data_IF_880217234741
#
_entry.id   IF_880217234741
#
_cell.length_a   1.000
_cell.length_b   1.000
_cell.length_c   1.000
_cell.angle_alpha   90.00
_cell.angle_beta   90.00
_cell.angle_gamma   90.00
#
_symmetry.space_group_name_H-M   'P 1'
#
loop_
_entity.id
_entity.type
_entity.pdbx_description
1 polymer ?
#
# COMPACT_ATOMS: atom_id res chain seq x y z
N UNK A 1 -2.28 -27.83 -10.54
CA UNK A 1 -1.73 -26.18 -10.34
C UNK A 1 -0.86 -26.74 -9.29
N UNK A 2 0.31 -25.56 -9.05
CA UNK A 2 1.61 -25.68 -8.01
C UNK A 2 0.70 -25.79 -6.76
N UNK A 3 1.27 -26.22 -6.01
CA UNK A 3 0.96 -25.75 -4.61
C UNK A 3 1.42 -24.88 -3.79
N UNK A 4 0.53 -23.67 -3.50
CA UNK A 4 0.92 -22.45 -2.86
C UNK A 4 1.82 -22.49 -1.81
N UNK A 5 2.95 -21.89 -1.33
CA UNK A 5 4.12 -21.85 -0.91
C UNK A 5 3.74 -20.45 0.11
N UNK A 6 3.91 -19.54 -1.03
CA UNK A 6 4.05 -17.92 -0.08
C UNK A 6 2.91 -17.06 -0.33
N UNK A 7 2.38 -16.68 1.02
CA UNK A 7 1.60 -15.56 0.87
C UNK A 7 2.03 -14.16 0.82
N UNK A 8 1.64 -13.19 0.21
CA UNK A 8 2.17 -11.97 -0.14
C UNK A 8 0.83 -10.54 0.37
N UNK A 9 1.68 -10.05 1.28
CA UNK A 9 0.00 -9.25 2.12
C UNK A 9 0.69 -7.43 1.35
N UNK A 10 -0.85 -6.96 1.35
CA UNK A 10 -0.63 -5.79 1.43
C UNK A 10 -0.27 -5.03 2.79
N UNK A 11 0.20 -3.70 2.69
CA UNK A 11 0.00 -3.44 4.00
C UNK A 11 -1.27 -2.65 4.28
N UNK A 12 -1.57 -1.44 3.64
CA UNK A 12 -2.72 -0.36 3.65
C UNK A 12 -3.55 -0.83 3.53
N UNK A 13 -5.11 -1.02 4.43
CA UNK A 13 -6.24 -1.19 3.83
C UNK A 13 -6.62 -3.10 4.21
N UNK A 14 -4.98 -3.96 4.53
CA UNK A 14 -5.53 -4.84 4.28
C UNK A 14 -4.80 -5.19 6.06
N UNK A 15 -3.72 -5.15 6.06
CA UNK A 15 -3.09 -5.00 7.97
C UNK A 15 -3.59 -3.61 8.64
N UNK A 16 -3.99 -3.07 8.09
CA UNK A 16 -4.93 -1.45 9.07
C UNK A 16 -6.19 -1.60 8.61
N UNK A 17 -6.59 -0.48 9.39
CA UNK A 17 -7.73 0.09 8.94
C UNK A 17 -7.91 0.98 7.58
N UNK A 18 -8.75 0.87 6.66
CA UNK A 18 -9.13 1.56 5.45
C UNK A 18 -8.30 2.73 5.17
N UNK A 19 -7.78 2.97 4.77
CA UNK A 19 -6.95 4.51 3.83
C UNK A 19 -7.53 5.38 3.93
N UNK A 20 -8.77 5.56 3.31
CA UNK A 20 -9.74 6.10 2.86
C UNK A 20 -10.26 6.91 4.24
N UNK A 21 -10.14 6.39 5.49
CA UNK A 21 -10.61 6.96 6.58
C UNK A 21 -9.56 7.64 7.47
N UNK A 22 -8.78 7.68 7.11
CA UNK A 22 -7.04 8.55 7.48
C UNK A 22 -7.32 9.92 6.16
N UNK A 23 -7.84 9.71 5.20
CA UNK A 23 -7.97 10.66 4.39
C UNK A 23 -9.63 11.42 4.30
N UNK A 24 -10.56 10.84 5.06
CA UNK A 24 -11.61 11.56 5.30
C UNK A 24 -11.73 12.62 6.59
N UNK A 25 -10.40 12.25 8.08
CA UNK A 25 -10.10 12.96 8.76
C UNK A 25 -9.39 13.68 8.45
N UNK A 26 -8.34 13.46 7.65
CA UNK A 26 -7.31 14.78 7.33
C UNK A 26 -8.63 15.66 6.13
N UNK A 27 -9.20 15.43 5.73
CA UNK A 27 -10.83 16.49 5.22
C UNK A 27 -11.17 16.92 6.12
N UNK A 28 -11.90 16.07 7.06
CA UNK A 28 -12.67 16.96 8.55
C UNK A 28 -11.73 18.32 9.18
N UNK A 29 -10.39 17.82 9.34
CA UNK A 29 -9.43 18.69 9.85
C UNK A 29 -9.18 19.66 9.08
N UNK A 30 -8.91 19.87 8.13
CA UNK A 30 -8.27 20.70 7.46
C UNK A 30 -9.34 21.58 6.57
N UNK A 31 -10.51 20.98 5.89
CA UNK A 31 -11.14 21.90 5.26
C UNK A 31 -11.09 21.35 3.98
N UNK A 32 -10.11 20.34 3.62
CA UNK A 32 -9.89 20.16 1.77
C UNK A 32 -10.43 19.34 1.47
N UNK A 33 -10.95 19.37 0.34
CA UNK A 33 -12.05 18.04 -0.01
C UNK A 33 -10.95 17.24 -0.54
N UNK A 34 -11.33 15.87 -0.25
CA UNK A 34 -10.33 14.71 -1.64
C UNK A 34 -10.53 15.15 -2.85
N UNK A 35 -11.74 15.07 -3.27
CA UNK A 35 -11.81 15.98 -4.65
C UNK A 35 -10.50 16.97 -5.30
N UNK A 36 -10.79 18.32 -4.21
CA UNK A 36 -9.75 19.39 -4.74
C UNK A 36 -8.47 18.16 -4.91
N UNK A 37 -8.07 17.23 -3.71
CA UNK A 37 -6.80 17.02 -3.71
C UNK A 37 -6.15 15.89 -5.14
N UNK A 38 -7.25 15.36 -5.45
CA UNK A 38 -6.97 14.61 -6.83
C UNK A 38 -7.13 15.52 -8.17
N UNK A 39 -7.85 16.47 -7.75
CA UNK A 39 -7.84 17.75 -9.11
C UNK A 39 -6.27 18.20 -9.23
N UNK A 40 -5.83 18.58 -7.99
CA UNK A 40 -4.43 19.41 -7.89
C UNK A 40 -3.37 18.66 -8.38
N UNK A 41 -3.41 16.88 -8.04
CA UNK A 41 -2.75 15.76 -8.62
C UNK A 41 -2.79 15.49 -10.04
N UNK A 42 -3.75 15.68 -10.41
CA UNK A 42 -4.22 15.90 -11.96
C UNK A 42 -3.36 16.82 -12.73
N UNK A 43 -3.48 18.03 -12.28
CA UNK A 43 -3.20 19.56 -12.95
C UNK A 43 -1.53 19.16 -13.06
N UNK A 44 -0.86 19.16 -11.88
CA UNK A 44 0.79 18.72 -11.59
C UNK A 44 1.27 17.85 -12.56
N UNK A 45 0.10 16.60 -12.80
CA UNK A 45 0.49 15.71 -13.94
C UNK A 45 0.58 16.05 -15.01
N UNK A 46 -0.13 16.97 -15.55
CA UNK A 46 -0.57 17.69 -16.61
C UNK A 46 0.85 18.55 -17.04
N UNK A 47 0.89 19.17 -15.91
CA UNK A 47 2.08 20.02 -15.81
C UNK A 47 3.35 19.45 -15.97
N UNK A 48 4.05 18.43 -15.38
CA UNK A 48 5.04 18.63 -15.26
C UNK A 48 5.91 16.81 -16.10
N UNK A 49 4.56 16.29 -16.05
CA UNK A 49 4.33 14.85 -17.57
C UNK A 49 4.28 13.13 -16.17
N UNK A 50 4.42 13.90 -14.97
CA UNK A 50 4.84 12.93 -14.04
C UNK A 50 3.62 12.78 -12.86
N UNK A 51 2.92 12.41 -12.10
CA UNK A 51 2.02 11.71 -11.09
C UNK A 51 2.65 12.37 -10.17
N UNK A 52 2.61 13.39 -9.02
CA UNK A 52 3.12 13.27 -8.04
C UNK A 52 3.28 12.99 -6.98
N UNK A 53 2.26 11.61 -6.49
CA UNK A 53 1.95 10.89 -6.02
C UNK A 53 2.84 9.07 -6.32
N UNK A 54 2.94 9.12 -7.46
CA UNK A 54 3.67 8.06 -8.15
C UNK A 54 5.37 8.09 -8.11
N UNK A 55 5.44 9.65 -8.25
CA UNK A 55 6.93 10.11 -7.48
C UNK A 55 7.19 9.47 -6.44
N UNK A 56 6.15 10.03 -5.53
CA UNK A 56 6.26 10.08 -4.15
C UNK A 56 6.70 8.60 -3.82
N UNK A 57 5.57 7.80 -4.00
CA UNK A 57 5.91 6.72 -3.62
C UNK A 57 6.93 5.68 -4.05
N UNK A 58 7.54 5.99 -5.63
CA UNK A 58 8.51 5.71 -6.19
C UNK A 58 9.71 5.94 -5.61
N UNK A 59 10.08 6.84 -4.28
CA UNK A 59 10.83 7.76 -3.68
C UNK A 59 11.71 8.26 -4.51
N UNK A 60 11.42 8.85 -5.82
CA UNK A 60 11.82 9.72 -6.72
C UNK A 60 11.31 11.14 -6.62
N UNK A 61 10.36 11.43 -5.37
CA UNK A 61 9.89 12.33 -4.53
C UNK A 61 9.79 12.98 -3.28
N UNK A 62 10.41 13.42 -2.65
CA UNK A 62 10.30 13.50 -1.15
C UNK A 62 8.88 13.94 -0.47
N UNK A 63 8.69 13.43 0.97
CA UNK A 63 7.03 14.02 1.03
C UNK A 63 7.34 15.58 0.85
N UNK A 64 8.26 16.36 1.73
CA UNK A 64 8.09 17.66 1.60
C UNK A 64 8.07 18.28 0.11
N UNK A 65 8.66 17.69 -0.52
CA UNK A 65 8.52 18.21 -2.37
C UNK A 65 6.99 18.03 -2.81
N UNK A 66 6.83 16.93 -2.68
CA UNK A 66 5.14 16.72 -2.75
C UNK A 66 4.18 17.76 -2.22
N UNK A 67 4.36 17.84 -0.86
CA UNK A 67 3.44 18.92 0.03
C UNK A 67 3.48 20.03 -0.48
N UNK A 68 4.80 20.41 -0.69
CA UNK A 68 4.79 21.67 -1.76
C UNK A 68 4.05 21.88 -2.88
N UNK A 69 4.41 21.49 -3.56
CA UNK A 69 4.17 21.32 -4.85
C UNK A 69 2.23 21.39 -4.99
N UNK A 70 1.93 20.21 -3.62
CA UNK A 70 0.11 20.06 -3.55
C UNK A 70 -0.84 21.30 -2.88
N UNK A 71 0.41 21.86 -2.12
CA UNK A 71 0.32 22.67 -1.55
C UNK A 71 -0.33 24.35 -2.07
N UNK A 72 0.68 23.90 -3.27
CA UNK A 72 0.83 25.63 -4.46
C UNK A 72 -0.33 25.38 -5.12
N UNK A 73 -0.59 23.88 -5.50
CA UNK A 73 -1.55 23.86 -6.61
C UNK A 73 -2.79 24.18 -6.00
N UNK A 74 -3.09 23.25 -4.72
CA UNK A 74 -4.09 23.48 -4.18
C UNK A 74 -4.67 24.98 -3.81
N UNK A 75 -3.65 25.92 -3.22
CA UNK A 75 -3.78 27.36 -3.31
C UNK A 75 -3.93 28.16 -4.23
N UNK A 76 -3.87 28.01 -5.75
CA UNK A 76 -3.87 28.05 -6.83
C UNK A 76 -5.64 27.98 -6.74
N UNK A 77 -6.04 26.81 -7.28
CA UNK A 77 -7.57 26.50 -7.39
C UNK A 77 -8.35 27.08 -6.02
N UNK A 78 -8.03 26.99 -4.51
CA UNK A 78 -9.05 27.81 -3.86
C UNK A 78 -8.82 29.00 -3.45
N UNK A 79 -7.59 29.29 -4.25
CA UNK A 79 -7.40 30.86 -4.17
C UNK A 79 -7.23 31.50 -2.63
N UNK A 80 -6.69 30.69 -1.73
CA UNK A 80 -6.01 31.05 -0.37
C UNK A 80 -4.90 30.59 -0.47
N UNK A 81 -4.05 30.91 0.47
CA UNK A 81 -2.57 29.95 1.04
C UNK A 81 -3.18 28.05 1.55
N UNK A 82 -2.81 27.26 1.08
CA UNK A 82 -2.74 25.88 1.74
C UNK A 82 -1.64 25.72 2.17
N UNK A 83 -1.22 25.35 3.59
CA UNK A 83 -0.63 24.47 4.17
C UNK A 83 -0.74 23.32 4.28
N UNK A 84 0.06 22.62 4.02
CA UNK A 84 0.40 21.40 4.18
C UNK A 84 0.76 20.30 5.04
N UNK A 85 1.65 21.66 6.40
CA UNK A 85 1.59 21.05 7.49
C UNK A 85 1.47 19.57 8.15
N UNK A 86 2.06 18.62 8.63
CA UNK A 86 1.37 17.76 9.34
C UNK A 86 0.60 16.83 8.96
N UNK A 87 1.04 16.64 7.92
CA UNK A 87 0.05 15.48 6.51
C UNK A 87 -0.05 14.29 7.34
N UNK A 88 1.52 13.77 7.34
CA UNK A 88 1.76 12.50 7.21
C UNK A 88 1.14 12.34 9.13
N UNK A 89 1.30 13.03 10.02
CA UNK A 89 1.19 13.17 12.02
C UNK A 89 -0.46 12.39 11.42
N UNK A 90 -1.15 13.55 11.23
CA UNK A 90 -2.79 13.32 10.79
C UNK A 90 -3.23 12.12 10.41
N UNK A 91 -2.33 11.47 9.05
CA UNK A 91 -2.84 10.22 8.41
C UNK A 91 -2.69 9.42 9.49
N UNK A 92 -1.64 9.47 9.81
CA UNK A 92 -1.06 7.56 11.22
C UNK A 92 -1.98 7.76 12.47
N UNK A 93 -2.53 9.06 12.55
CA UNK A 93 -3.09 9.50 13.64
C UNK A 93 -5.01 8.36 13.53
N UNK A 94 -5.00 8.47 12.41
CA UNK A 94 -6.44 7.83 12.33
C UNK A 94 -6.01 6.63 11.44
N UNK A 95 -5.07 6.19 11.26
CA UNK A 95 -4.83 4.66 10.48
C UNK A 95 -4.52 3.31 12.12
N UNK A 96 -5.20 2.36 12.22
CA UNK A 96 -4.92 1.75 13.15
C UNK A 96 -4.73 0.10 12.56
N UNK A 97 -3.74 -0.59 13.09
CA UNK A 97 -3.65 -2.15 13.29
C UNK A 97 -5.18 -2.91 12.98
N UNK A 98 -4.90 -3.75 11.94
CA UNK A 98 -6.09 -4.30 11.81
C UNK A 98 -5.76 -6.65 12.35
N UNK A 99 -6.18 -6.14 13.70
CA UNK A 99 -5.19 -6.91 14.62
C UNK A 99 -5.84 -8.80 14.32
N UNK A 100 -6.44 -8.74 13.79
CA UNK A 100 -7.26 -10.34 13.09
C UNK A 100 -6.33 -10.13 12.54
N UNK A 101 -6.03 -9.66 10.86
CA UNK A 101 -5.20 -10.35 9.73
C UNK A 101 -3.59 -10.00 10.19
N UNK A 102 -3.57 -9.52 10.91
CA UNK A 102 -1.85 -9.06 11.63
C UNK A 102 -1.86 -11.21 12.11
N UNK A 103 -2.52 -11.26 13.42
CA UNK A 103 -2.60 -12.26 14.21
C UNK A 103 -2.72 -13.57 13.51
N UNK A 104 -3.89 -13.57 11.94
CA UNK A 104 -3.80 -14.22 11.11
C UNK A 104 -2.69 -14.55 9.99
N UNK A 105 -2.09 -13.68 9.54
CA UNK A 105 -0.74 -13.88 9.05
C UNK A 105 0.51 -14.32 9.99
N UNK A 106 0.81 -14.38 11.01
CA UNK A 106 1.58 -14.43 12.15
C UNK A 106 0.97 -16.06 11.79
N UNK A 107 -0.21 -16.58 11.96
CA UNK A 107 -0.63 -18.01 12.45
C UNK A 107 -0.13 -18.63 10.77
N UNK A 108 0.01 -18.22 9.43
CA UNK A 108 0.32 -18.18 8.58
C UNK A 108 1.97 -18.72 8.21
N UNK A 109 2.26 -17.38 8.74
CA UNK A 109 4.14 -17.76 9.30
C UNK A 109 4.26 -19.09 10.13
N UNK A 110 3.95 -19.22 11.10
CA UNK A 110 4.19 -20.72 12.08
C UNK A 110 3.32 -21.80 11.59
N UNK A 111 3.03 -21.79 10.22
CA UNK A 111 2.05 -23.11 9.59
C UNK A 111 3.75 -23.10 8.65
N UNK A 112 4.68 -22.45 8.51
CA UNK A 112 5.90 -22.27 7.54
C UNK A 112 5.63 -22.07 5.97
N UNK A 113 4.34 -20.92 5.54
CA UNK A 113 4.58 -20.39 4.34
C UNK A 113 5.38 -19.62 4.29
N UNK A 114 5.96 -18.90 3.39
CA UNK A 114 7.12 -17.83 2.97
C UNK A 114 5.91 -16.76 2.89
N UNK A 115 6.19 -15.87 3.67
CA UNK A 115 5.99 -14.45 3.72
C UNK A 115 6.48 -13.01 3.61
N UNK A 116 5.63 -12.64 2.59
CA UNK A 116 6.01 -10.85 2.14
C UNK A 116 5.07 -9.80 2.31
N UNK A 117 5.63 -8.60 2.78
CA UNK A 117 5.23 -7.40 2.55
C UNK A 117 5.46 -6.92 1.64
N UNK A 118 4.11 -6.43 0.74
CA UNK A 118 4.39 -5.82 -0.45
C UNK A 118 3.63 -4.40 -1.05
N UNK A 119 4.06 -3.37 -0.58
CA UNK A 119 3.69 -2.28 -0.05
C UNK A 119 4.16 -0.92 -1.10
N UNK A 120 2.98 0.04 -1.27
CA UNK A 120 3.09 1.36 -1.72
C UNK A 120 3.03 2.27 -0.53
N UNK A 121 4.60 2.83 -0.64
CA UNK A 121 4.40 3.27 1.09
C UNK A 121 5.29 4.88 0.43
N UNK A 122 5.78 5.65 2.04
CA UNK A 122 6.35 6.52 1.69
C UNK A 122 7.48 6.99 2.30
N UNK A 123 8.65 7.12 1.65
CA UNK A 123 10.16 6.47 1.63
C UNK A 123 10.16 7.03 3.86
N UNK A 124 9.59 8.48 3.78
CA UNK A 124 10.15 9.27 5.27
C UNK A 124 9.06 8.39 6.16
N UNK A 125 8.25 7.82 5.72
CA UNK A 125 7.08 7.31 6.64
C UNK A 125 7.46 5.40 7.08
N UNK A 126 8.57 5.09 6.81
CA UNK A 126 9.16 3.45 6.71
C UNK A 126 9.01 3.37 8.37
N UNK A 127 9.71 4.43 9.50
CA UNK A 127 9.98 4.06 10.80
C UNK A 127 8.35 4.06 11.38
N UNK A 128 7.40 5.13 10.77
CA UNK A 128 6.29 5.03 11.59
C UNK A 128 5.19 3.80 11.14
N UNK A 129 5.47 3.16 10.18
CA UNK A 129 4.28 2.39 9.50
C UNK A 129 5.17 0.82 9.50
N UNK A 130 6.36 0.89 10.06
CA UNK A 130 7.04 -0.18 10.63
C UNK A 130 6.67 -0.57 12.48
N UNK A 131 6.44 0.55 12.71
CA UNK A 131 6.14 0.97 14.49
C UNK A 131 4.62 0.32 14.86
N UNK A 132 4.20 0.23 13.69
CA UNK A 132 2.38 -0.18 13.69
C UNK A 132 1.92 -1.26 14.30
N UNK A 133 2.61 -2.52 13.75
CA UNK A 133 2.62 -3.95 13.84
C UNK A 133 4.04 -4.57 13.81
N UNK A 134 4.20 -5.95 14.41
CA UNK A 134 5.30 -6.51 14.28
C UNK A 134 5.85 -6.67 12.67
N UNK A 135 5.54 -6.02 11.62
CA UNK A 135 6.43 -6.28 10.33
C UNK A 135 7.45 -7.51 10.48
N UNK A 136 8.57 -7.15 10.97
CA UNK A 136 10.02 -7.70 10.62
C UNK A 136 9.77 -9.19 11.62
N UNK A 137 8.54 -9.40 12.20
CA UNK A 137 8.23 -10.60 12.98
C UNK A 137 7.60 -11.53 12.06
N UNK A 138 6.44 -10.84 11.29
CA UNK A 138 5.77 -11.74 10.48
C UNK A 138 6.21 -11.78 8.80
N UNK A 139 7.06 -10.93 8.54
CA UNK A 139 7.59 -10.42 6.70
C UNK A 139 8.96 -10.57 6.91
N UNK A 140 9.27 -11.67 6.93
CA UNK A 140 11.14 -11.65 7.11
C UNK A 140 11.39 -10.81 5.41
N UNK A 141 10.44 -10.50 4.28
CA UNK A 141 10.60 -10.42 3.46
C UNK A 141 9.69 -8.76 3.20
N UNK A 142 10.54 -7.60 2.72
CA UNK A 142 9.33 -6.71 2.95
C UNK A 142 9.84 -5.87 1.45
N UNK A 143 9.08 -5.64 0.48
CA UNK A 143 9.26 -4.68 -0.65
C UNK A 143 8.59 -3.60 -0.80
N UNK A 144 9.04 -2.56 -0.67
CA UNK A 144 8.78 -0.75 -0.18
C UNK A 144 8.77 -0.02 -1.23
N UNK A 145 7.92 0.34 -2.01
CA UNK A 145 8.05 0.94 -3.24
C UNK A 145 8.72 1.98 -3.41
N UNK A 146 8.92 2.55 -2.81
CA UNK A 146 9.78 3.74 -2.08
C UNK A 146 11.51 3.29 -2.09
N UNK A 147 11.66 2.08 -2.03
CA UNK A 147 12.97 1.93 -1.98
C UNK A 147 13.24 1.06 -3.01
N UNK A 148 12.41 0.56 -3.61
CA UNK A 148 12.66 -0.22 -4.83
C UNK A 148 12.29 0.72 -6.57
N UNK A 149 11.68 1.65 -6.15
CA UNK A 149 11.77 2.49 -7.15
C UNK A 149 11.00 2.04 -7.94
N UNK A 150 9.82 1.12 -8.50
CA UNK A 150 8.89 0.39 -8.70
C UNK A 150 7.35 0.33 -7.62
N UNK A 151 6.27 0.92 -7.87
CA UNK A 151 4.69 0.52 -7.39
C UNK A 151 4.00 -0.29 -8.10
N UNK A 152 3.03 -0.99 -6.94
CA UNK A 152 1.69 -1.69 -7.54
C UNK A 152 0.88 -0.95 -8.57
N UNK A 153 0.78 -0.71 -9.59
CA UNK A 153 -0.01 -2.68 -10.44
C UNK A 153 1.39 -2.61 -11.67
N UNK A 154 2.58 -1.76 -11.03
CA UNK A 154 3.48 -2.30 -12.46
C UNK A 154 3.92 -3.67 -11.91
N UNK A 155 4.17 -4.56 -13.01
CA UNK A 155 4.49 -5.87 -13.10
C UNK A 155 6.00 -6.07 -12.37
N UNK A 156 7.02 -5.36 -12.19
CA UNK A 156 8.43 -5.38 -11.22
C UNK A 156 8.12 -5.46 -9.71
N UNK A 157 7.65 -4.84 -9.90
CA UNK A 157 7.25 -4.87 -7.98
C UNK A 157 6.64 -6.50 -7.60
N UNK A 158 6.01 -6.57 -7.98
CA UNK A 158 5.93 -8.03 -7.87
C UNK A 158 7.00 -9.23 -8.39
N UNK A 159 7.33 -9.00 -9.25
CA UNK A 159 8.61 -9.68 -9.75
C UNK A 159 9.95 -9.19 -8.58
N UNK A 160 10.10 -8.75 -8.38
CA UNK A 160 11.11 -8.53 -7.05
C UNK A 160 10.26 -9.27 -6.02
N UNK A 161 9.54 -8.94 -5.88
CA UNK A 161 9.08 -10.34 -4.79
C UNK A 161 9.24 -11.35 -4.60
N UNK A 162 8.85 -11.59 -6.00
CA UNK A 162 8.60 -13.66 -6.24
C UNK A 162 10.12 -13.66 -6.13
N UNK A 163 10.87 -13.10 -6.56
CA UNK A 163 12.16 -13.44 -6.58
C UNK A 163 12.85 -13.54 -5.38
N UNK A 164 12.57 -12.36 -4.47
CA UNK A 164 13.15 -12.22 -3.30
C UNK A 164 12.57 -13.86 -2.54
N UNK A 165 11.35 -14.10 -2.38
CA UNK A 165 10.55 -15.00 -1.88
C UNK A 165 11.57 -16.69 -2.47
N UNK A 166 11.95 -16.70 -3.33
CA UNK A 166 12.23 -17.65 -4.34
C UNK A 166 11.39 -18.62 -4.97
N UNK A 167 10.00 -17.97 -5.41
CA UNK A 167 8.86 -19.03 -5.40
C UNK A 167 8.77 -18.64 -6.90
N UNK A 168 8.22 -19.78 -7.39
CA UNK A 168 7.17 -19.16 -8.83
C UNK A 168 6.21 -18.33 -8.65
N UNK A 169 5.60 -17.52 -9.50
CA UNK A 169 4.14 -16.88 -9.54
C UNK A 169 2.88 -17.92 -9.07
N UNK A 170 2.71 -18.83 -9.68
CA UNK A 170 1.45 -19.62 -9.06
C UNK A 170 1.74 -21.08 -8.44
N UNK A 171 2.78 -20.34 -7.08
CA UNK A 171 3.01 -20.51 -5.81
C UNK A 171 2.93 -19.61 -5.23
N UNK A 172 2.56 -18.90 -5.09
CA UNK A 172 2.18 -17.36 -4.43
C UNK A 172 0.90 -16.77 -4.44
N UNK A 173 0.18 -16.61 -3.25
CA UNK A 173 -0.90 -15.97 -3.08
C UNK A 173 -0.80 -14.04 -2.63
N UNK A 174 -1.31 -13.71 -3.21
CA UNK A 174 -1.40 -11.89 -3.12
C UNK A 174 -2.59 -11.56 -2.57
N UNK A 175 -2.58 -10.69 -1.51
CA UNK A 175 -3.62 -10.14 -1.10
C UNK A 175 -3.62 -8.99 -0.77
N UNK A 176 -4.40 -7.72 -1.41
CA UNK A 176 -4.48 -6.64 -1.84
C UNK A 176 -6.14 -5.91 -1.63
N UNK A 177 -6.13 -4.70 -1.23
CA UNK A 177 -7.79 -3.87 -0.98
C UNK A 177 -8.18 -3.29 -2.58
N UNK A 178 -7.03 -3.15 -3.34
CA UNK A 178 -7.10 -2.31 -4.26
C UNK A 178 -6.98 -3.42 -5.93
N UNK A 179 -8.30 -3.81 -5.94
CA UNK A 179 -8.15 -4.78 -7.21
C UNK A 179 -7.68 -4.98 -8.45
N UNK A 180 -7.14 -3.75 -8.80
CA UNK A 180 -5.90 -3.55 -9.89
C UNK A 180 -4.81 -4.00 -9.34
N UNK A 181 -4.60 -3.87 -8.86
CA UNK A 181 -3.57 -4.67 -7.77
C UNK A 181 -3.38 -6.09 -7.94
N UNK A 182 -4.47 -6.33 -7.51
CA UNK A 182 -4.91 -7.84 -7.79
C UNK A 182 -5.13 -8.32 -9.12
N UNK A 183 -5.71 -7.78 -9.92
CA UNK A 183 -5.60 -7.91 -11.42
C UNK A 183 -4.07 -8.08 -12.14
N UNK A 184 -3.50 -6.89 -11.97
CA UNK A 184 -1.75 -7.45 -12.32
C UNK A 184 -1.18 -8.44 -11.42
N UNK A 185 -1.33 -8.68 -10.05
CA UNK A 185 -0.84 -9.95 -9.79
C UNK A 185 -1.15 -11.42 -10.72
N UNK A 186 -2.37 -11.49 -10.71
CA UNK A 186 -3.43 -12.29 -11.59
C UNK A 186 -2.62 -12.55 -13.03
N UNK A 187 -2.25 -11.41 -13.79
CA UNK A 187 -1.82 -11.27 -14.69
C UNK A 187 -0.20 -12.06 -14.74
N UNK A 188 0.47 -11.81 -13.86
CA UNK A 188 1.67 -12.58 -13.85
C UNK A 188 1.92 -13.81 -13.34
N UNK A 189 0.50 -14.53 -13.33
CA UNK A 189 0.23 -15.68 -12.77
C UNK A 189 -0.13 -16.20 -11.04
N UNK A 190 0.00 -15.36 -10.40
CA UNK A 190 -0.10 -15.85 -8.99
C UNK A 190 -1.81 -15.67 -8.89
N UNK A 191 -1.87 -16.34 -7.29
CA UNK A 191 -3.06 -16.57 -7.19
C UNK A 191 -3.86 -14.76 -6.71
N UNK A 192 -4.80 -14.11 -6.48
CA UNK A 192 -5.00 -12.70 -5.91
C UNK A 192 -6.18 -13.44 -5.40
N UNK A 193 -6.22 -12.41 -4.16
CA UNK A 193 -7.48 -12.26 -2.93
C UNK A 193 -7.48 -10.60 -3.14
N UNK A 194 -9.09 -10.02 -3.69
CA UNK A 194 -9.37 -8.79 -3.19
C UNK A 194 -9.50 -8.37 -2.17
N UNK A 195 -9.18 -8.09 -1.19
CA UNK A 195 -9.45 -7.82 0.73
C UNK A 195 -10.71 -7.02 0.20
N UNK A 196 -11.80 -7.16 0.92
CA UNK A 196 -13.16 -7.02 1.33
C UNK A 196 -13.40 -6.66 2.76
N UNK A 197 -13.03 -7.94 3.19
CA UNK A 197 -13.47 -8.03 4.73
C UNK A 197 -12.94 -9.36 5.41
N UNK A 198 -12.24 -9.39 6.95
CA UNK A 198 -11.18 -10.53 7.57
C UNK A 198 -12.19 -11.59 6.87
N UNK A 199 -13.30 -11.92 7.09
CA UNK A 199 -13.88 -13.35 6.93
C UNK A 199 -14.00 -13.31 5.86
N UNK A 200 -13.96 -12.73 4.68
CA UNK A 200 -13.68 -13.26 3.02
C UNK A 200 -12.59 -13.53 2.55
N UNK A 201 -11.51 -12.64 3.35
CA UNK A 201 -9.87 -12.75 2.80
C UNK A 201 -9.59 -13.89 3.52
N UNK A 202 -9.92 -14.39 4.45
CA UNK A 202 -9.12 -15.71 5.40
C UNK A 202 -9.71 -17.22 4.63
N UNK A 203 -10.83 -17.19 4.23
CA UNK A 203 -11.69 -17.53 3.83
C UNK A 203 -11.14 -18.20 2.42
N UNK A 204 -10.90 -17.02 1.39
CA UNK A 204 -9.95 -17.46 0.00
C UNK A 204 -8.60 -17.50 0.54
N UNK A 205 -7.80 -17.32 1.48
CA UNK A 205 -6.56 -17.84 1.17
C UNK A 205 -6.89 -19.04 1.64
N UNK A 206 -7.42 -19.30 2.98
CA UNK A 206 -6.85 -21.23 2.97
C UNK A 206 -7.77 -21.89 2.19
N UNK A 207 -8.60 -21.83 0.96
CA UNK A 207 -9.16 -22.23 0.14
C UNK A 207 -7.67 -22.48 -1.11
N UNK A 208 -7.04 -21.05 -1.08
CA UNK A 208 -5.80 -21.31 -1.77
C UNK A 208 -4.96 -21.97 -1.75
N UNK A 209 -4.51 -22.02 -0.07
CA UNK A 209 -4.28 -22.57 0.55
C UNK A 209 -3.87 -24.51 0.26
N UNK A 210 -5.32 -24.97 0.44
CA UNK A 210 -6.05 -26.26 0.40
C UNK A 210 -5.75 -26.98 -1.08
N UNK A 211 -5.67 -26.31 -2.27
CA UNK A 211 -5.56 -26.82 -3.71
C UNK A 211 -4.49 -26.91 -4.09
#
# INVERSE_FOLDING_TARGET
MSRVRAVISDFGGVLTSPLLNSFAAFQDSSGIPLEAMGEAMGEIWKRDGAHPLFELETGRMTEAAFLAALGEQLGAQLGHEVEMHGFGERYFEHLHPNEEMIDYMRRLRDRGYAMALCTNNVREWEQRWRAMLPVDEIFPIVVDSAFVGTRKPDAPIYEITLERLGVAADEAVFVDDIELNCEAARKLGMGAIWFRDNEQAIREIEASLAG
#
